data_IF_008342477083
#
_entry.id   IF_008342477083
#
_cell.length_a   1.000
_cell.length_b   1.000
_cell.length_c   1.000
_cell.angle_alpha   90.00
_cell.angle_beta   90.00
_cell.angle_gamma   90.00
#
_symmetry.space_group_name_H-M   'P 1'
#
loop_
_entity.id
_entity.type
_entity.pdbx_description
1 polymer ?
#
# COMPACT_ATOMS: atom_id res chain seq x y z
N UNK A 1 -2.87 -20.34 -12.61
CA UNK A 1 -1.80 -20.34 -11.63
C UNK A 1 -0.76 -18.42 -11.87
N UNK A 2 -0.59 -18.00 -10.98
CA UNK A 2 0.14 -16.41 -11.30
C UNK A 2 1.52 -16.93 -10.94
N UNK A 3 2.27 -16.34 -12.07
CA UNK A 3 3.55 -16.93 -12.65
C UNK A 3 4.27 -16.45 -11.19
N UNK A 4 4.76 -17.30 -10.12
CA UNK A 4 5.73 -17.42 -9.10
C UNK A 4 7.03 -16.61 -9.27
N UNK A 5 7.65 -17.11 -10.61
CA UNK A 5 8.98 -16.90 -11.00
C UNK A 5 9.40 -15.24 -10.64
N UNK A 6 8.56 -14.84 -11.75
CA UNK A 6 8.76 -12.81 -12.08
C UNK A 6 7.88 -11.66 -11.11
N UNK A 7 7.57 -12.60 -10.34
CA UNK A 7 7.29 -12.13 -9.26
C UNK A 7 7.88 -11.98 -7.91
N UNK A 8 7.93 -10.88 -6.61
CA UNK A 8 8.22 -10.69 -5.18
C UNK A 8 7.07 -10.43 -3.93
N UNK A 9 6.81 -11.06 -3.51
CA UNK A 9 5.71 -10.85 -2.25
C UNK A 9 5.95 -10.88 -1.13
N UNK A 10 5.19 -10.26 -0.07
CA UNK A 10 5.63 -9.67 1.54
C UNK A 10 4.42 -9.23 2.05
N UNK A 11 4.03 -10.55 2.50
CA UNK A 11 2.71 -10.38 4.03
C UNK A 11 3.44 -10.32 5.33
N UNK A 12 2.64 -9.13 5.86
CA UNK A 12 3.23 -8.54 6.58
C UNK A 12 1.86 -8.52 8.29
N UNK A 13 1.95 -9.00 9.27
CA UNK A 13 0.61 -9.44 10.28
C UNK A 13 1.28 -8.15 11.40
N UNK A 14 -0.04 -7.66 11.73
CA UNK A 14 0.17 -7.16 13.38
C UNK A 14 1.01 -5.86 13.28
N UNK A 15 0.73 -5.00 12.08
CA UNK A 15 0.69 -3.65 11.63
C UNK A 15 -0.12 -2.61 12.48
N UNK A 16 0.82 -1.46 13.51
CA UNK A 16 -0.08 -0.96 14.53
C UNK A 16 -0.87 0.47 13.45
N UNK A 17 -1.22 0.14 12.04
CA UNK A 17 -1.88 1.08 11.65
C UNK A 17 -3.90 1.04 11.48
N UNK A 18 -4.28 2.14 10.91
CA UNK A 18 -5.62 1.80 10.55
C UNK A 18 -5.87 1.01 9.32
N UNK A 19 -6.87 0.31 9.83
CA UNK A 19 -6.98 -0.92 8.19
C UNK A 19 -7.89 -0.18 7.29
N UNK A 20 -8.91 1.25 8.02
CA UNK A 20 -9.68 2.20 6.79
C UNK A 20 -8.99 2.36 6.01
N UNK A 21 -7.72 3.44 6.48
CA UNK A 21 -6.51 3.77 5.41
C UNK A 21 -5.89 3.44 4.65
N UNK A 22 -5.35 1.91 5.14
CA UNK A 22 -4.61 1.31 4.79
C UNK A 22 -5.03 0.57 3.33
N UNK A 23 -6.28 0.42 3.46
CA UNK A 23 -7.46 0.07 2.29
C UNK A 23 -6.93 0.79 1.22
N UNK A 24 -7.69 2.27 1.19
CA UNK A 24 -7.55 3.07 0.15
C UNK A 24 -6.28 3.34 -0.36
N UNK A 25 -5.45 3.49 1.31
CA UNK A 25 -3.47 3.66 0.11
C UNK A 25 -3.53 2.33 -0.76
N UNK A 26 -3.58 1.02 -0.37
CA UNK A 26 -3.66 -0.14 -0.87
C UNK A 26 -4.51 0.16 -2.63
N UNK A 27 -5.42 0.16 -2.61
CA UNK A 27 -6.13 1.11 -3.73
C UNK A 27 -5.60 2.35 -4.75
N UNK A 28 -4.64 2.54 -3.99
CA UNK A 28 -3.70 4.20 -4.84
C UNK A 28 -2.82 3.31 -5.35
N UNK A 29 -2.11 2.71 -4.35
CA UNK A 29 -0.47 2.15 -5.22
C UNK A 29 -0.98 0.79 -5.99
N UNK A 30 -1.84 0.36 -6.06
CA UNK A 30 -2.18 -0.69 -7.10
C UNK A 30 -1.81 -0.30 -8.49
N UNK A 31 -1.65 -0.86 -9.55
CA UNK A 31 -1.33 -1.04 -10.35
C UNK A 31 -0.19 0.24 -10.84
N UNK A 32 0.70 0.43 -10.23
CA UNK A 32 1.84 1.67 -10.00
C UNK A 32 2.96 1.13 -10.28
N UNK A 33 3.96 1.68 -10.90
CA UNK A 33 5.35 0.91 -10.87
C UNK A 33 5.63 1.32 -8.96
N UNK A 34 6.84 0.76 -8.43
CA UNK A 34 7.39 1.03 -7.21
C UNK A 34 7.55 2.50 -7.45
N UNK A 35 8.92 2.81 -7.79
CA UNK A 35 8.74 4.24 -7.49
C UNK A 35 7.61 5.08 -7.92
N UNK A 36 7.10 5.19 -8.40
CA UNK A 36 5.85 6.06 -8.47
C UNK A 36 4.95 5.65 -7.14
N UNK A 37 4.57 5.00 -6.32
CA UNK A 37 3.64 4.54 -5.49
C UNK A 37 4.92 5.03 -4.30
N UNK A 38 6.13 4.83 -4.29
CA UNK A 38 7.20 5.44 -3.28
C UNK A 38 6.92 7.19 -3.43
N UNK A 39 6.96 7.82 -4.41
CA UNK A 39 6.32 9.57 -4.97
C UNK A 39 5.31 9.74 -4.21
N UNK A 40 3.88 8.77 -4.88
CA UNK A 40 2.60 9.56 -4.31
C UNK A 40 2.76 8.99 -2.51
N UNK A 41 3.16 8.39 -2.20
CA UNK A 41 3.39 8.16 -0.81
C UNK A 41 3.97 9.10 0.16
N UNK A 42 5.52 9.53 -0.37
CA UNK A 42 6.26 10.35 -0.02
C UNK A 42 5.07 12.22 0.05
N UNK A 43 4.95 12.23 -1.15
CA UNK A 43 3.71 13.25 -1.43
C UNK A 43 3.00 13.49 -0.24
N UNK A 44 1.76 12.24 -0.09
CA UNK A 44 0.76 12.17 1.09
C UNK A 44 1.80 12.63 2.62
N UNK A 45 3.12 12.05 2.72
CA UNK A 45 3.40 12.47 4.27
C UNK A 45 4.02 13.92 4.29
N UNK A 46 3.84 14.73 2.99
CA UNK A 46 4.60 16.08 2.98
C UNK A 46 3.02 16.60 2.88
N UNK A 47 1.97 16.21 3.16
CA UNK A 47 0.80 16.75 2.83
C UNK A 47 0.28 17.31 0.98
N UNK A 48 1.33 17.49 0.43
CA UNK A 48 0.81 18.00 -0.69
C UNK A 48 -0.13 17.04 -1.75
N UNK A 49 -0.16 15.94 -1.75
CA UNK A 49 -0.96 14.90 -2.08
C UNK A 49 -2.13 14.13 -1.39
N UNK A 50 -3.07 15.10 -1.29
CA UNK A 50 -4.49 13.86 -0.53
C UNK A 50 -4.60 12.73 -1.19
N UNK A 51 -5.28 11.71 -0.03
CA UNK A 51 -5.51 10.18 -0.79
C UNK A 51 -7.06 10.33 -0.96
N UNK A 52 -7.64 10.05 -1.85
CA UNK A 52 -9.03 9.90 -1.96
C UNK A 52 -9.66 8.46 -1.48
N UNK A 53 -10.61 8.85 -0.77
CA UNK A 53 -11.12 8.17 0.26
C UNK A 53 -12.81 7.36 -0.41
N UNK A 54 -12.34 6.16 -0.92
CA UNK A 54 -13.91 5.69 -1.63
C UNK A 54 -14.95 5.25 -0.79
N UNK A 55 -14.34 4.07 -0.05
CA UNK A 55 -15.39 3.74 0.70
C UNK A 55 -15.50 3.55 2.13
N UNK A 56 -15.14 4.48 2.93
CA UNK A 56 -15.22 5.20 4.65
C UNK A 56 -15.16 6.84 4.03
N UNK A 57 -15.90 7.50 3.33
CA UNK A 57 -15.92 8.42 3.16
C UNK A 57 -16.97 9.41 3.77
N UNK A 58 -18.03 8.67 4.91
CA UNK A 58 -18.97 9.59 5.84
C UNK A 58 -18.14 10.56 6.82
N UNK A 59 -18.90 11.53 6.54
CA UNK A 59 -18.19 12.78 7.43
C UNK A 59 -16.92 13.69 7.07
N UNK A 60 -16.33 13.28 5.49
CA UNK A 60 -15.12 13.55 5.31
C UNK A 60 -15.34 15.27 4.79
N UNK A 61 -14.30 16.19 5.02
CA UNK A 61 -14.01 17.02 4.59
C UNK A 61 -13.69 16.79 3.10
N UNK A 62 -13.96 17.68 2.07
CA UNK A 62 -13.49 18.12 0.87
C UNK A 62 -12.58 18.70 0.76
N UNK A 63 -11.74 18.26 -0.11
CA UNK A 63 -10.13 18.50 -0.71
C UNK A 63 -9.79 19.09 -2.15
N UNK A 64 -9.39 20.17 -2.46
CA UNK A 64 -9.20 20.46 -3.57
C UNK A 64 -9.02 19.10 -4.69
N UNK A 65 -9.74 19.21 -6.15
CA UNK A 65 -9.78 18.24 -6.87
C UNK A 65 -10.54 16.93 -6.46
N UNK A 66 -10.86 16.86 -5.18
CA UNK A 66 -11.67 15.72 -4.64
C UNK A 66 -12.53 15.68 -3.50
N UNK A 67 -13.97 15.22 -3.80
CA UNK A 67 -15.28 15.24 -2.29
C UNK A 67 -14.37 14.59 -1.23
N UNK A 68 -13.62 13.30 -0.81
CA UNK A 68 -13.38 12.57 0.41
C UNK A 68 -11.91 12.88 0.09
N UNK A 69 -10.93 13.61 0.83
CA UNK A 69 -9.53 12.77 0.61
C UNK A 69 -8.79 13.47 2.69
N UNK A 70 -8.35 12.68 2.54
CA UNK A 70 -7.03 12.82 4.06
C UNK A 70 -5.73 12.40 3.78
N UNK A 71 -5.20 12.74 4.08
CA UNK A 71 -3.50 12.68 4.62
C UNK A 71 -2.65 11.50 5.70
N UNK A 72 -3.28 10.44 5.60
CA UNK A 72 -2.89 9.27 6.19
C UNK A 72 -1.39 8.94 6.63
N UNK A 73 -0.89 10.28 7.39
CA UNK A 73 0.72 10.21 7.42
C UNK A 73 1.34 8.74 7.88
N UNK A 74 0.84 8.57 9.06
CA UNK A 74 0.92 7.11 9.77
C UNK A 74 1.02 6.17 9.26
N UNK A 75 -0.26 5.66 8.73
CA UNK A 75 -0.01 4.65 7.23
C UNK A 75 0.74 4.73 6.39
N UNK A 76 1.20 5.96 5.73
CA UNK A 76 1.87 6.29 4.59
C UNK A 76 3.64 5.84 5.47
N UNK A 77 3.96 6.11 6.03
CA UNK A 77 5.34 6.12 6.60
C UNK A 77 5.55 4.70 6.54
N UNK A 78 4.42 4.19 7.76
CA UNK A 78 4.53 2.32 7.72
C UNK A 78 4.86 1.64 5.97
N UNK A 79 3.99 2.24 5.25
CA UNK A 79 3.55 1.67 3.60
C UNK A 79 5.11 1.92 2.81
N UNK A 80 5.54 3.22 3.08
CA UNK A 80 7.13 3.24 2.51
C UNK A 80 8.18 1.77 2.71
N UNK A 81 8.38 2.14 3.93
CA UNK A 81 9.04 0.78 4.89
C UNK A 81 8.61 -0.42 4.13
N UNK A 82 7.63 -0.99 3.81
CA UNK A 82 7.24 -1.94 3.22
C UNK A 82 7.43 -2.13 1.72
N UNK A 83 7.12 -0.91 1.14
CA UNK A 83 7.63 -1.21 0.02
C UNK A 83 9.52 -1.10 -0.32
N UNK A 84 10.27 -0.38 0.70
CA UNK A 84 11.46 -0.55 0.96
C UNK A 84 11.99 -2.49 0.68
N UNK A 85 10.90 -3.04 1.89
CA UNK A 85 10.89 -4.58 2.13
C UNK A 85 10.80 -5.46 0.76
N UNK A 86 9.84 -4.63 0.13
CA UNK A 86 9.20 -5.56 -1.26
C UNK A 86 10.57 -5.21 -2.12
N UNK A 87 11.06 -4.62 -2.34
CA UNK A 87 12.21 -3.94 -3.40
C UNK A 87 13.08 -4.91 -3.04
N UNK A 88 13.72 -5.05 -1.08
CA UNK A 88 14.41 -5.81 -1.16
C UNK A 88 14.05 -7.00 -1.47
N UNK A 89 13.12 -7.45 -1.38
CA UNK A 89 12.84 -9.22 -1.73
C UNK A 89 12.60 -9.33 -2.83
N UNK A 90 12.67 -8.68 -3.90
CA UNK A 90 12.51 -8.59 -5.51
C UNK A 90 14.00 -8.77 -5.47
N UNK A 91 15.04 -7.76 -5.70
CA UNK A 91 16.20 -7.52 -5.62
C UNK A 91 17.01 -9.49 -5.28
N UNK A 92 16.98 -9.50 -4.26
CA UNK A 92 17.16 -11.18 -3.68
C UNK A 92 16.83 -12.41 -4.62
N UNK A 93 15.72 -12.10 -5.40
CA UNK A 93 14.88 -12.65 -6.60
C UNK A 93 15.56 -12.49 -7.72
N UNK A 94 16.36 -11.68 -7.84
CA UNK A 94 17.36 -11.10 -9.10
C UNK A 94 16.17 -10.38 -10.27
N UNK A 95 15.07 -9.89 -9.82
CA UNK A 95 14.18 -9.52 -10.55
C UNK A 95 14.64 -7.74 -10.81
N UNK A 96 14.62 -7.16 -12.15
CA UNK A 96 14.58 -6.06 -12.43
C UNK A 96 13.98 -4.64 -11.44
N UNK A 97 14.76 -4.50 -10.39
CA UNK A 97 14.30 -3.35 -9.12
C UNK A 97 13.57 -1.97 -10.13
N UNK A 98 13.93 -1.52 -11.41
CA UNK A 98 13.17 -0.03 -12.12
C UNK A 98 12.18 -0.44 -12.70
N UNK A 99 11.89 -1.76 -13.34
CA UNK A 99 10.93 -2.26 -13.49
C UNK A 99 9.53 -2.97 -13.20
N UNK A 100 9.52 -2.81 -11.50
CA UNK A 100 8.81 -3.51 -10.57
C UNK A 100 7.02 -2.87 -10.67
N UNK A 101 6.17 -3.24 -11.05
CA UNK A 101 4.84 -2.91 -10.61
C UNK A 101 4.10 -4.03 -9.42
N UNK A 102 3.40 -2.98 -9.10
CA UNK A 102 2.49 -3.76 -7.79
C UNK A 102 1.20 -4.13 -8.23
N UNK A 103 1.19 -5.20 -8.31
CA UNK A 103 0.05 -6.16 -9.10
C UNK A 103 -1.22 -6.11 -7.90
N UNK A 104 -0.51 -6.38 -6.90
CA UNK A 104 -1.32 -6.85 -5.61
C UNK A 104 -1.19 -6.05 -4.45
N UNK A 105 -2.14 -5.60 -3.88
CA UNK A 105 -1.98 -4.94 -2.63
C UNK A 105 -3.20 -4.78 -2.33
N UNK A 106 -3.23 -5.47 -0.67
CA UNK A 106 -4.54 -5.74 0.24
C UNK A 106 -4.34 -5.54 1.83
N UNK A 107 -5.10 -4.71 2.49
CA UNK A 107 -5.27 -4.81 3.56
C UNK A 107 -6.25 -5.33 4.54
N UNK A 108 -5.82 -5.84 5.47
CA UNK A 108 -6.84 -7.01 5.62
C UNK A 108 -6.98 -6.50 7.78
N UNK A 109 -8.34 -6.88 7.87
CA UNK A 109 -8.27 -6.21 9.82
C UNK A 109 -7.40 -7.23 10.26
N UNK A 110 -6.26 -6.88 10.97
CA UNK A 110 -5.67 -7.76 11.91
C UNK A 110 -6.28 -7.86 13.32
N UNK A 111 -5.96 -8.84 14.16
CA UNK A 111 -6.70 -9.05 15.59
C UNK A 111 -6.15 -8.19 16.32
N UNK A 112 -7.88 -7.67 17.20
CA UNK A 112 -7.87 -6.43 17.90
C UNK A 112 -7.93 -6.47 19.14
N UNK A 113 -6.58 -6.69 19.66
CA UNK A 113 -6.10 -6.76 20.97
C UNK A 113 -6.51 -5.75 22.01
N UNK A 114 -7.09 -5.68 22.76
CA UNK A 114 -7.60 -4.77 23.66
C UNK A 114 -6.44 -4.21 24.44
N UNK A 115 -6.41 -2.66 24.88
CA UNK A 115 -5.45 -2.84 25.90
C UNK A 115 -6.40 -2.48 27.19
N UNK A 116 -5.35 -2.81 28.27
CA UNK A 116 -5.77 -3.12 29.59
C UNK A 116 -6.55 -1.54 29.96
N UNK A 117 -7.52 -1.94 30.64
CA UNK A 117 -8.15 -0.55 31.12
C UNK A 117 -9.51 -1.03 31.61
N UNK A 118 -10.40 -0.09 32.06
CA UNK A 118 -11.60 0.06 33.04
C UNK A 118 -12.47 -0.36 31.51
N UNK A 119 -13.89 -1.24 32.04
CA UNK A 119 -14.77 -1.44 31.08
C UNK A 119 -14.25 -2.04 29.86
N UNK A 120 -13.72 -3.23 30.14
CA UNK A 120 -12.95 -3.56 28.73
C UNK A 120 -11.84 -3.58 27.59
N UNK A 121 -11.73 -1.69 27.72
CA UNK A 121 -11.09 -1.48 27.00
C UNK A 121 -11.14 -0.97 25.73
N UNK A 122 -10.00 0.03 25.02
CA UNK A 122 -9.79 0.37 23.39
C UNK A 122 -9.20 -0.47 22.43
N UNK A 123 -10.39 -1.24 21.75
CA UNK A 123 -9.41 -2.10 20.45
C UNK A 123 -8.51 -0.94 19.84
N UNK A 124 -6.98 -2.08 19.94
CA UNK A 124 -5.88 -1.78 18.80
C UNK A 124 -6.06 -1.76 17.70
N UNK A 125 -5.93 -0.59 16.95
CA UNK A 125 -5.66 -0.87 15.85
C UNK A 125 -4.72 -1.68 14.82
N UNK A 126 -5.15 -2.92 14.38
CA UNK A 126 -4.07 -3.72 13.49
C UNK A 126 -4.60 -4.30 12.46
N UNK A 127 -3.61 -4.15 11.45
CA UNK A 127 -3.84 -4.55 10.21
C UNK A 127 -2.40 -5.56 9.49
N UNK A 128 -3.08 -6.55 8.62
CA UNK A 128 -2.73 -7.18 7.75
C UNK A 128 -2.36 -6.73 6.37
N UNK A 129 -1.26 -6.46 5.95
CA UNK A 129 -1.05 -6.33 4.36
C UNK A 129 -0.24 -6.87 3.84
N UNK A 130 -0.74 -7.42 2.35
CA UNK A 130 -0.19 -8.58 1.46
C UNK A 130 0.16 -7.29 0.11
N UNK A 131 1.40 -7.37 0.06
CA UNK A 131 1.48 -6.97 -1.11
C UNK A 131 2.60 -7.83 -2.45
N UNK A 132 2.16 -7.88 -3.68
CA UNK A 132 2.94 -8.31 -4.56
C UNK A 132 3.57 -7.56 -5.28
N UNK A 133 4.27 -7.75 -6.21
CA UNK A 133 5.02 -7.38 -7.33
C UNK A 133 5.55 -7.92 -8.14
N UNK A 134 5.68 -7.42 -9.81
CA UNK A 134 5.91 -8.28 -10.72
C UNK A 134 6.47 -7.33 -11.06
N UNK A 135 7.92 -7.86 -12.32
CA UNK A 135 8.70 -7.38 -13.24
C UNK A 135 7.99 -7.32 -14.59
N UNK A 136 7.91 -6.35 -14.94
CA UNK A 136 6.95 -5.89 -16.30
C UNK A 136 8.04 -6.16 -17.57
N UNK A 137 7.32 -7.24 -18.05
CA UNK A 137 8.21 -7.40 -19.71
C UNK A 137 7.72 -6.21 -20.48
N UNK A 138 8.85 -5.62 -21.05
CA UNK A 138 8.94 -4.15 -21.83
C UNK A 138 8.06 -5.34 -23.62
N UNK A 139 6.85 -5.50 -23.62
CA UNK A 139 6.13 -5.97 -24.53
C UNK A 139 6.61 -4.76 -26.07
N UNK A 140 7.08 -4.47 -26.17
CA UNK A 140 7.17 -2.68 -27.04
C UNK A 140 7.95 -3.66 -28.52
N UNK A 141 8.31 -4.66 -28.55
CA UNK A 141 9.24 -5.50 -29.59
C UNK A 141 8.36 -6.08 -30.87
N UNK A 142 7.30 -6.29 -30.48
CA UNK A 142 6.26 -7.22 -31.23
C UNK A 142 5.20 -5.92 -31.73
N UNK A 143 5.39 -4.77 -32.24
CA UNK A 143 4.57 -3.98 -33.06
C UNK A 143 4.91 -3.06 -34.42
N UNK A 144 6.76 -3.63 -34.56
CA UNK A 144 7.09 -3.25 -36.08
C UNK A 144 7.01 -4.10 -36.74
N UNK A 145 6.46 -4.36 -37.31
CA UNK A 145 6.08 -5.46 -38.88
C UNK A 145 4.75 -4.91 -39.33
#
# INVERSE_FOLDING_TARGET
MANTINTASLNVKGLPISTKMSVEICNLIRNKSLLSARRILQDVVTMKRPIPIRRFNADLAHKPGMAAGRYPISASKVFLGLLDSVEANAENKGLNVNNLLVVFAKADKGDARRRYGRKGGVKMKNTHVSLVVEEKTDTKELKND
#
